data_IF_186896377256
#
_entry.id   IF_186896377256
#
_cell.length_a   1.000
_cell.length_b   1.000
_cell.length_c   1.000
_cell.angle_alpha   90.00
_cell.angle_beta   90.00
_cell.angle_gamma   90.00
#
_symmetry.space_group_name_H-M   'P 1'
#
loop_
_entity.id
_entity.type
_entity.pdbx_description
1 polymer ?
#
# COMPACT_ATOMS: atom_id res chain seq x y z
N UNK A 1 -24.34 -18.12 11.94
CA UNK A 1 -24.15 -16.79 11.22
C UNK A 1 -22.46 -16.68 11.40
N UNK A 2 -21.48 -17.45 12.11
CA UNK A 2 -20.66 -17.25 12.13
C UNK A 2 -19.52 -17.31 11.08
N UNK A 3 -19.95 -18.44 10.11
CA UNK A 3 -19.19 -18.96 8.81
C UNK A 3 -19.28 -18.01 7.91
N UNK A 4 -20.28 -17.26 7.73
CA UNK A 4 -20.29 -15.93 6.57
C UNK A 4 -19.45 -14.79 6.74
N UNK A 5 -19.13 -14.18 7.92
CA UNK A 5 -18.19 -13.41 8.73
C UNK A 5 -16.75 -14.43 7.98
N UNK A 6 -16.52 -15.35 8.62
CA UNK A 6 -15.60 -15.79 8.68
C UNK A 6 -14.85 -15.91 6.79
N UNK A 7 -15.80 -16.34 5.75
CA UNK A 7 -15.77 -16.11 4.48
C UNK A 7 -15.54 -14.73 3.90
N UNK A 8 -16.19 -13.82 4.79
CA UNK A 8 -15.99 -12.65 4.58
C UNK A 8 -14.45 -11.90 4.90
N UNK A 9 -14.31 -12.02 5.87
CA UNK A 9 -12.51 -12.12 6.57
C UNK A 9 -11.68 -12.75 5.28
N UNK A 10 -11.55 -13.88 5.24
CA UNK A 10 -10.74 -14.63 4.47
C UNK A 10 -10.93 -14.20 2.62
N UNK A 11 -12.35 -13.77 2.45
CA UNK A 11 -11.69 -13.00 0.74
C UNK A 11 -11.35 -11.59 0.98
N UNK A 12 -11.60 -10.97 1.73
CA UNK A 12 -10.79 -9.46 2.25
C UNK A 12 -9.31 -9.70 2.22
N UNK A 13 -8.52 -10.75 3.35
CA UNK A 13 -7.67 -11.07 3.15
C UNK A 13 -6.50 -11.51 1.92
N UNK A 14 -7.76 -12.49 1.07
CA UNK A 14 -7.02 -12.89 0.04
C UNK A 14 -6.62 -11.75 -1.01
N UNK A 15 -7.78 -10.63 -1.35
CA UNK A 15 -7.46 -9.51 -2.03
C UNK A 15 -6.85 -8.86 -1.50
N UNK A 16 -6.63 -8.56 -0.32
CA UNK A 16 -5.37 -7.53 0.00
C UNK A 16 -3.72 -8.29 0.00
N UNK A 17 -3.98 -9.70 -0.01
CA UNK A 17 -2.58 -10.33 -0.48
C UNK A 17 -2.22 -9.91 -2.05
N UNK A 18 -3.41 -10.35 -2.63
CA UNK A 18 -3.47 -10.01 -4.57
C UNK A 18 -2.59 -8.71 -4.32
N UNK A 19 -3.29 -7.54 -4.34
CA UNK A 19 -2.85 -6.22 -4.20
C UNK A 19 -1.85 -6.10 -3.81
N UNK A 20 -1.19 -6.42 -2.51
CA UNK A 20 0.13 -6.46 -2.50
C UNK A 20 1.22 -7.28 -3.00
N UNK A 21 0.88 -8.13 -3.50
CA UNK A 21 1.78 -8.92 -4.43
C UNK A 21 1.45 -7.76 -6.30
N UNK A 22 0.60 -7.39 -6.25
CA UNK A 22 0.37 -6.83 -7.66
C UNK A 22 1.27 -5.07 -7.48
N UNK A 23 1.16 -5.07 -6.72
CA UNK A 23 2.17 -3.95 -6.00
C UNK A 23 3.41 -3.85 -6.29
N UNK A 24 3.85 -4.99 -5.35
CA UNK A 24 5.04 -5.40 -5.39
C UNK A 24 5.78 -5.54 -6.60
N UNK A 25 4.91 -6.44 -7.67
CA UNK A 25 5.38 -6.55 -8.72
C UNK A 25 5.83 -5.47 -9.39
N UNK A 26 4.87 -4.44 -9.63
CA UNK A 26 4.46 -3.07 -10.20
C UNK A 26 5.76 -2.44 -9.89
N UNK A 27 5.99 -2.02 -8.52
CA UNK A 27 7.16 -1.50 -8.02
C UNK A 27 8.45 -2.06 -8.68
N UNK A 28 9.06 -3.20 -8.83
CA UNK A 28 10.15 -4.10 -9.72
C UNK A 28 10.18 -3.78 -10.76
N UNK A 29 8.79 -3.63 -11.63
CA UNK A 29 8.93 -4.20 -12.98
C UNK A 29 9.34 -2.76 -14.21
N UNK A 30 8.87 -1.65 -13.50
CA UNK A 30 9.42 -0.38 -14.33
C UNK A 30 10.95 -0.14 -13.36
N UNK A 31 12.10 0.36 -14.48
CA UNK A 31 13.23 0.71 -14.55
C UNK A 31 13.21 1.87 -14.33
N UNK A 32 15.00 2.75 -14.16
CA UNK A 32 14.62 4.21 -13.77
C UNK A 32 15.05 4.92 -15.21
N UNK A 33 15.00 4.74 -15.93
CA UNK A 33 14.96 5.10 -17.71
C UNK A 33 13.60 5.58 -17.72
N UNK A 34 12.32 5.74 -17.11
CA UNK A 34 11.81 6.17 -16.98
C UNK A 34 11.42 7.48 -16.43
N UNK A 35 11.30 8.52 -17.25
CA UNK A 35 11.51 10.16 -16.46
C UNK A 35 9.99 9.84 -15.14
N UNK A 36 10.40 10.22 -13.94
CA UNK A 36 9.52 10.43 -13.25
C UNK A 36 8.79 9.20 -12.54
N UNK A 37 9.49 8.29 -12.75
CA UNK A 37 9.07 6.40 -12.60
C UNK A 37 8.82 6.68 -11.03
N UNK A 38 9.73 7.71 -10.26
CA UNK A 38 9.53 7.20 -8.93
C UNK A 38 8.01 7.53 -8.15
N UNK A 39 7.12 8.59 -8.79
CA UNK A 39 6.08 9.17 -8.51
C UNK A 39 5.28 8.27 -8.75
N UNK A 40 5.56 7.26 -9.99
CA UNK A 40 4.65 6.46 -10.66
C UNK A 40 4.66 5.00 -9.22
N UNK A 41 5.64 5.22 -9.08
CA UNK A 41 6.00 3.61 -7.85
C UNK A 41 5.17 4.21 -6.33
N UNK A 42 5.67 5.71 -6.25
CA UNK A 42 5.05 5.88 -4.98
C UNK A 42 3.04 5.44 -4.90
N UNK A 43 2.83 5.61 -5.95
CA UNK A 43 1.04 5.67 -5.74
C UNK A 43 0.96 4.20 -6.71
N UNK A 44 1.91 3.21 -6.86
CA UNK A 44 1.58 1.65 -6.43
C UNK A 44 1.83 1.38 -5.45
N UNK A 45 2.85 1.84 -4.49
CA UNK A 45 3.24 1.94 -2.87
C UNK A 45 2.09 2.20 -1.98
N UNK A 46 1.23 2.83 -2.24
CA UNK A 46 0.10 3.50 -1.92
C UNK A 46 -1.43 2.47 -2.11
N UNK A 47 -1.09 1.75 -3.52
CA UNK A 47 -1.73 0.95 -3.50
C UNK A 47 -1.62 -0.55 -2.03
N UNK A 48 -0.55 -0.84 -2.18
CA UNK A 48 0.10 -2.03 -0.92
C UNK A 48 -0.59 -1.02 0.01
N UNK A 49 -0.29 -0.24 0.71
CA UNK A 49 -0.59 0.52 1.73
C UNK A 49 -1.71 0.10 2.40
N UNK A 50 -3.05 1.13 1.25
CA UNK A 50 -4.24 0.33 1.60
C UNK A 50 -4.77 -1.28 1.78
N UNK A 51 -3.91 -1.94 0.96
CA UNK A 51 -4.18 -3.24 1.00
C UNK A 51 -3.67 -4.18 2.56
N UNK A 52 -3.04 -3.03 3.24
CA UNK A 52 -2.52 -3.44 4.75
C UNK A 52 -3.23 -2.60 5.40
N UNK A 53 -4.19 -1.93 4.99
CA UNK A 53 -4.77 -1.33 6.19
C UNK A 53 -6.33 -1.90 6.45
N UNK A 54 -6.45 -2.15 5.19
CA UNK A 54 -7.82 -3.30 5.25
C UNK A 54 -7.81 -4.60 5.75
N UNK A 55 -6.46 -5.00 5.44
CA UNK A 55 -5.71 -6.32 6.64
C UNK A 55 -6.08 -6.41 7.79
N UNK A 56 -5.61 -5.14 8.23
CA UNK A 56 -5.10 -4.37 9.83
C UNK A 56 -6.89 -4.40 10.74
N UNK A 57 -7.59 -3.37 9.31
CA UNK A 57 -8.74 -3.69 10.07
C UNK A 57 -9.99 -4.83 10.19
N UNK A 58 -9.70 -5.90 8.79
CA UNK A 58 -9.90 -7.08 9.65
C UNK A 58 -9.60 -8.13 10.45
N UNK A 59 -8.56 -8.07 10.61
CA UNK A 59 -8.02 -8.56 11.78
C UNK A 59 -8.16 -8.06 13.11
N UNK A 60 -9.19 -7.00 13.22
CA UNK A 60 -9.29 -6.31 14.38
C UNK A 60 -8.36 -5.48 15.18
N UNK A 61 -7.14 -4.73 14.13
CA UNK A 61 -6.30 -3.73 14.67
C UNK A 61 -6.60 -2.29 14.15
N UNK A 62 -7.32 -1.82 14.28
CA UNK A 62 -7.81 -0.39 13.97
C UNK A 62 -7.38 0.87 14.41
N UNK A 63 -6.71 0.73 15.59
CA UNK A 63 -6.05 1.78 15.72
C UNK A 63 -4.65 1.85 14.93
N UNK A 64 -4.06 0.80 14.66
CA UNK A 64 -2.77 0.17 13.55
C UNK A 64 -3.15 0.63 12.54
N UNK A 65 -4.09 0.58 11.88
CA UNK A 65 -4.92 0.72 10.35
C UNK A 65 -4.93 2.00 10.34
N UNK A 66 -5.17 2.52 11.47
CA UNK A 66 -5.77 4.45 11.53
C UNK A 66 -4.00 5.14 11.66
N UNK A 67 -3.23 4.56 11.82
CA UNK A 67 -2.07 5.22 12.28
C UNK A 67 -1.46 5.01 10.65
N UNK A 68 -1.77 3.78 10.24
CA UNK A 68 -1.18 3.79 8.63
C UNK A 68 -1.60 4.50 8.01
N UNK A 69 -2.91 4.19 8.12
CA UNK A 69 -4.02 5.38 6.77
C UNK A 69 -3.44 6.81 6.72
N UNK A 70 -2.75 7.58 8.20
CA UNK A 70 -2.63 8.99 8.19
C UNK A 70 -1.18 9.15 8.10
N UNK A 71 -0.63 7.79 8.54
CA UNK A 71 1.37 8.06 8.18
C UNK A 71 1.69 7.84 6.39
N UNK A 72 1.26 6.80 5.73
CA UNK A 72 1.28 6.56 4.74
C UNK A 72 1.45 7.68 3.22
N UNK A 73 0.41 8.74 3.17
CA UNK A 73 0.79 10.08 2.50
C UNK A 73 1.75 10.63 2.93
N UNK A 74 1.98 11.03 4.04
CA UNK A 74 3.31 11.47 4.45
C UNK A 74 4.38 10.73 4.35
N UNK A 75 4.73 9.36 4.49
CA UNK A 75 5.71 8.52 4.13
C UNK A 75 5.69 8.83 2.52
N UNK A 76 4.63 9.04 1.87
CA UNK A 76 4.96 9.26 -0.13
C UNK A 76 5.49 10.29 -0.24
N UNK A 77 4.99 11.51 0.50
CA UNK A 77 4.93 12.67 0.26
C UNK A 77 6.16 12.83 0.79
N UNK A 78 6.91 12.65 1.66
CA UNK A 78 8.79 12.92 2.19
C UNK A 78 9.69 12.19 1.28
N UNK A 79 9.45 11.00 0.94
CA UNK A 79 10.25 10.58 -0.38
C UNK A 79 10.10 11.44 -1.81
N UNK A 80 8.53 11.71 -2.26
CA UNK A 80 8.70 12.34 -3.61
C UNK A 80 9.28 13.77 -3.39
N UNK A 81 9.43 14.06 -2.35
CA UNK A 81 10.22 15.57 -2.02
C UNK A 81 11.73 15.33 -1.93
N UNK A 82 11.91 14.43 -0.95
CA UNK A 82 13.57 13.98 -1.02
C UNK A 82 13.72 14.05 -2.70
N UNK A 83 13.57 13.15 -3.29
CA UNK A 83 13.63 13.18 -4.29
C UNK A 83 13.79 14.30 -5.18
N UNK A 84 12.93 14.98 -5.47
CA UNK A 84 12.53 15.90 -6.23
C UNK A 84 13.91 17.38 -5.72
N UNK A 85 14.19 17.60 -4.45
CA UNK A 85 14.89 18.33 -4.14
C UNK A 85 16.21 17.66 -3.78
N UNK A 86 16.36 16.31 -3.55
CA UNK A 86 17.60 16.34 -3.64
C UNK A 86 18.83 15.59 -4.66
N UNK A 87 18.14 15.56 -6.15
CA UNK A 87 18.31 15.37 -7.42
C UNK A 87 19.82 17.03 -7.01
N UNK A 88 20.80 17.20 -6.92
CA UNK A 88 21.54 18.44 -7.39
C UNK A 88 22.57 17.42 -8.72
#
# INVERSE_FOLDING_TARGET
MDDIFTIIQAVLLLVSAVFILLAALGILRFKDDIPRILYARIHILGVADMACILALLVMGAPLLAGAYFILAPFAGHAIANGFFYGED
#
